data_IF_195290154555
#
_entry.id   IF_195290154555
#
_cell.length_a   1.000
_cell.length_b   1.000
_cell.length_c   1.000
_cell.angle_alpha   90.00
_cell.angle_beta   90.00
_cell.angle_gamma   90.00
#
_symmetry.space_group_name_H-M   'P 1'
#
loop_
_entity.id
_entity.type
_entity.pdbx_description
1 polymer ?
#
# COMPACT_ATOMS: atom_id res chain seq x y z
N UNK A 1 -5.28 -28.78 -66.97
CA UNK A 1 -4.23 -28.43 -66.31
C UNK A 1 -4.63 -27.91 -65.42
N UNK A 2 -5.42 -27.60 -64.25
CA UNK A 2 -6.20 -26.56 -63.62
C UNK A 2 -4.62 -26.22 -62.26
N UNK A 3 -4.51 -25.02 -62.47
CA UNK A 3 -3.43 -24.03 -61.28
C UNK A 3 -4.63 -23.88 -60.06
N UNK A 4 -4.53 -24.53 -58.56
CA UNK A 4 -4.63 -24.18 -57.64
C UNK A 4 -4.11 -23.26 -56.70
N UNK A 5 -4.26 -21.87 -56.71
CA UNK A 5 -3.60 -20.87 -56.11
C UNK A 5 -4.35 -21.12 -54.58
N UNK A 6 -3.70 -21.68 -53.72
CA UNK A 6 -3.62 -21.85 -52.30
C UNK A 6 -3.56 -20.41 -51.53
N UNK A 7 -4.58 -19.35 -51.27
CA UNK A 7 -4.36 -18.45 -50.20
C UNK A 7 -4.42 -18.55 -49.01
N UNK A 8 -3.16 -18.03 -48.72
CA UNK A 8 -2.18 -18.44 -47.41
C UNK A 8 -3.18 -16.90 -46.60
N UNK A 9 -4.18 -16.86 -45.99
CA UNK A 9 -4.43 -16.02 -45.15
C UNK A 9 -3.58 -16.10 -43.81
N UNK A 10 -3.14 -14.97 -43.45
CA UNK A 10 -2.25 -14.44 -42.42
C UNK A 10 -3.46 -14.15 -41.81
N UNK A 11 -3.35 -14.85 -40.53
CA UNK A 11 -4.18 -14.48 -39.21
C UNK A 11 -3.01 -13.78 -38.49
N UNK A 12 -3.55 -12.26 -38.84
CA UNK A 12 -3.20 -10.82 -37.90
C UNK A 12 -4.13 -11.28 -36.84
N UNK A 13 -3.22 -12.14 -35.47
CA UNK A 13 -3.71 -11.79 -34.04
C UNK A 13 -3.05 -11.10 -33.32
N UNK A 14 -3.82 -9.71 -33.53
CA UNK A 14 -3.83 -8.72 -32.69
C UNK A 14 -3.46 -9.07 -31.12
N UNK A 15 -1.92 -9.18 -30.59
CA UNK A 15 -1.70 -9.67 -29.52
C UNK A 15 -1.87 -8.01 -28.65
N UNK A 16 -3.30 -8.31 -28.04
CA UNK A 16 -3.86 -7.17 -27.01
C UNK A 16 -2.86 -7.01 -26.01
N UNK A 17 -1.83 -6.57 -25.93
CA UNK A 17 -0.39 -6.48 -24.73
C UNK A 17 -1.45 -5.82 -23.88
N UNK A 18 -1.33 -6.58 -22.54
CA UNK A 18 -1.99 -6.27 -21.32
C UNK A 18 -1.56 -4.00 -20.81
N UNK A 19 -2.46 -3.23 -20.62
CA UNK A 19 -1.74 -2.42 -20.20
C UNK A 19 -1.24 -1.85 -19.07
N UNK A 20 -0.47 -0.99 -18.65
CA UNK A 20 0.19 -0.36 -17.10
C UNK A 20 -1.05 -0.15 -16.21
N UNK A 21 -1.97 0.59 -16.99
CA UNK A 21 -3.46 0.51 -16.15
C UNK A 21 -4.79 -0.45 -15.75
N UNK A 22 -3.86 -1.52 -16.83
CA UNK A 22 -4.80 -2.52 -16.63
C UNK A 22 -4.22 -3.61 -15.39
N UNK A 23 -3.24 -3.52 -15.28
CA UNK A 23 -2.15 -4.55 -14.18
C UNK A 23 -2.73 -3.64 -12.93
N UNK A 24 -2.26 -2.42 -12.92
CA UNK A 24 -3.20 -1.88 -11.54
C UNK A 24 -4.64 -1.59 -11.20
N UNK A 25 -5.15 -1.66 -11.92
CA UNK A 25 -6.44 -2.02 -11.84
C UNK A 25 -6.97 -3.61 -11.39
N UNK A 26 -6.04 -4.46 -12.00
CA UNK A 26 -6.22 -5.95 -10.85
C UNK A 26 -5.15 -6.26 -9.69
N UNK A 27 -4.53 -5.66 -9.56
CA UNK A 27 -3.41 -5.15 -7.87
C UNK A 27 -4.67 -4.33 -7.20
N UNK A 28 -5.26 -3.43 -7.43
CA UNK A 28 -6.67 -2.85 -6.84
C UNK A 28 -7.64 -3.69 -6.37
N UNK A 29 -7.99 -4.56 -7.50
CA UNK A 29 -9.11 -6.08 -7.32
C UNK A 29 -8.81 -6.82 -6.10
N UNK A 30 -7.47 -6.94 -5.77
CA UNK A 30 -7.03 -7.83 -4.89
C UNK A 30 -7.00 -7.02 -3.40
N UNK A 31 -6.63 -5.91 -3.42
CA UNK A 31 -6.51 -4.64 -2.24
C UNK A 31 -8.10 -4.38 -1.89
N UNK A 32 -9.21 -4.08 -2.72
CA UNK A 32 -10.19 -3.87 -2.68
C UNK A 32 -11.55 -4.70 -1.99
N UNK A 33 -11.25 -4.67 -0.30
CA UNK A 33 -12.13 -5.15 0.27
C UNK A 33 -13.46 -4.35 0.46
N UNK A 34 -14.33 -4.22 0.96
CA UNK A 34 -15.80 -3.79 1.36
C UNK A 34 -15.24 -3.13 2.46
N UNK A 35 -14.66 -3.78 3.64
CA UNK A 35 -14.63 -3.81 4.99
C UNK A 35 -13.59 -4.85 5.71
N UNK A 36 -12.27 -4.63 6.17
CA UNK A 36 -11.21 -5.35 6.90
C UNK A 36 -11.09 -5.10 8.32
N UNK A 37 -10.81 -6.25 9.10
CA UNK A 37 -10.39 -6.29 10.37
C UNK A 37 -8.87 -6.86 10.26
N UNK A 38 -7.78 -6.61 10.64
CA UNK A 38 -6.49 -6.74 10.75
C UNK A 38 -6.21 -6.88 11.91
N UNK A 39 -5.06 -7.88 12.48
CA UNK A 39 -4.41 -7.77 13.20
C UNK A 39 -2.39 -7.84 12.68
N UNK A 40 -2.15 -6.56 12.85
CA UNK A 40 -0.52 -6.15 12.46
C UNK A 40 0.19 -6.21 13.24
N UNK A 41 1.73 -7.13 13.68
CA UNK A 41 2.50 -7.24 14.19
C UNK A 41 3.60 -5.59 13.34
N UNK A 42 4.00 -3.88 13.61
CA UNK A 42 5.12 -3.38 13.30
C UNK A 42 6.20 -3.81 13.75
N UNK A 43 7.52 -4.08 13.42
CA UNK A 43 8.95 -4.35 13.92
C UNK A 43 9.57 -2.75 13.66
N UNK A 44 9.82 -2.27 14.14
CA UNK A 44 10.76 -0.73 14.21
C UNK A 44 12.27 -1.07 14.00
N UNK A 45 13.36 -1.21 13.11
CA UNK A 45 14.47 -1.23 13.46
C UNK A 45 15.37 0.09 13.31
N UNK A 46 15.85 0.62 14.41
CA UNK A 46 16.55 2.32 14.40
C UNK A 46 18.03 1.27 14.11
N UNK A 47 19.22 2.06 14.08
CA UNK A 47 20.36 2.18 14.67
C UNK A 47 20.75 2.27 15.70
N UNK A 48 21.78 1.12 16.02
CA UNK A 48 21.94 1.06 18.02
C UNK A 48 20.56 1.08 18.73
N UNK A 49 19.69 0.60 18.35
CA UNK A 49 18.12 0.69 19.43
C UNK A 49 17.91 -0.74 19.10
N UNK A 50 17.05 -1.51 20.26
CA UNK A 50 16.76 -2.40 20.61
C UNK A 50 15.34 -2.21 19.43
N UNK A 51 15.14 -3.31 18.65
CA UNK A 51 13.55 -3.56 17.67
C UNK A 51 12.46 -3.10 18.80
N UNK A 52 11.80 -1.95 17.80
CA UNK A 52 10.62 -1.65 19.00
C UNK A 52 9.19 -2.43 18.13
N UNK A 53 8.45 -3.00 19.08
CA UNK A 53 7.63 -4.21 18.39
C UNK A 53 6.35 -3.39 18.88
N UNK A 54 5.47 -2.77 17.40
CA UNK A 54 4.43 -2.90 17.73
C UNK A 54 3.11 -3.63 17.45
N UNK A 55 2.07 -4.06 18.26
CA UNK A 55 1.00 -4.98 17.76
C UNK A 55 -0.39 -4.19 17.78
N UNK A 56 -0.79 -3.93 16.59
CA UNK A 56 -2.07 -3.36 16.61
C UNK A 56 -3.20 -4.11 16.24
N UNK A 57 -4.47 -3.50 16.10
CA UNK A 57 -5.88 -4.22 15.59
C UNK A 57 -6.69 -2.92 14.35
N UNK A 58 -6.56 -3.01 13.08
CA UNK A 58 -6.96 -2.22 12.40
C UNK A 58 -8.32 -2.21 11.83
N UNK A 59 -9.38 -1.57 11.33
CA UNK A 59 -10.90 -1.85 11.32
C UNK A 59 -10.61 -0.74 10.12
N UNK A 60 -11.24 -1.40 8.93
CA UNK A 60 -11.57 -0.47 7.45
C UNK A 60 -12.51 -0.66 6.76
N UNK A 61 -13.26 0.18 6.14
CA UNK A 61 -14.13 0.12 5.02
C UNK A 61 -13.56 0.94 4.12
N UNK A 62 -13.52 0.24 2.82
CA UNK A 62 -12.70 0.53 1.81
C UNK A 62 -11.65 1.06 1.79
N UNK A 63 -10.37 2.24 1.41
CA UNK A 63 -9.36 2.91 1.10
C UNK A 63 -9.83 4.03 2.21
N UNK A 64 -10.98 4.75 2.43
CA UNK A 64 -11.12 5.41 2.92
C UNK A 64 -11.80 5.89 4.37
N UNK A 65 -11.88 4.92 4.88
CA UNK A 65 -12.34 4.63 6.75
C UNK A 65 -11.35 3.80 7.33
N UNK A 66 -10.37 3.98 8.24
CA UNK A 66 -9.44 2.93 9.18
C UNK A 66 -9.93 3.90 10.40
N UNK A 67 -10.23 2.85 11.55
CA UNK A 67 -10.07 3.11 13.19
C UNK A 67 -8.61 2.25 13.64
N UNK A 68 -7.93 2.38 14.10
CA UNK A 68 -6.89 1.89 14.73
C UNK A 68 -6.16 1.93 16.23
N UNK A 69 -6.42 0.81 17.21
CA UNK A 69 -6.27 0.68 18.23
C UNK A 69 -4.76 -0.06 18.71
N UNK A 70 -3.82 0.36 19.18
CA UNK A 70 -2.31 -0.92 19.94
C UNK A 70 -2.82 -1.82 20.89
N UNK A 71 -2.35 -2.27 20.78
CA UNK A 71 -2.57 -4.16 21.90
C UNK A 71 -1.37 -4.01 23.00
N UNK A 72 0.26 -3.21 22.68
CA UNK A 72 0.80 -3.21 23.32
C UNK A 72 -0.07 -1.80 24.31
N UNK A 73 0.70 -2.65 25.86
CA UNK A 73 -0.21 -1.79 27.06
C UNK A 73 1.10 -0.78 27.02
N UNK A 74 2.22 -0.13 26.62
CA UNK A 74 2.96 1.29 26.26
C UNK A 74 1.90 2.01 25.39
N UNK A 75 1.19 1.74 24.53
CA UNK A 75 1.13 1.93 22.98
C UNK A 75 -0.70 2.34 23.40
N UNK A 76 -1.28 1.62 24.28
CA UNK A 76 -2.96 1.33 24.52
C UNK A 76 -3.65 2.27 24.42
N UNK A 77 -2.83 3.62 25.08
CA UNK A 77 -3.92 5.12 24.80
C UNK A 77 -3.88 5.54 23.92
N UNK A 78 -3.18 5.22 22.87
CA UNK A 78 -2.96 6.15 20.95
C UNK A 78 -4.23 5.25 20.15
N UNK A 79 -4.44 6.12 19.52
CA UNK A 79 -5.68 5.56 18.54
C UNK A 79 -5.67 6.10 17.44
N UNK A 80 -6.09 5.87 16.61
CA UNK A 80 -5.85 6.71 15.13
C UNK A 80 -7.41 6.71 14.35
N UNK A 81 -7.38 7.70 13.45
CA UNK A 81 -8.89 7.51 13.25
C UNK A 81 -8.52 8.50 11.65
N UNK A 82 -8.53 7.85 10.10
CA UNK A 82 -8.51 7.74 8.84
C UNK A 82 -10.38 8.29 8.27
N UNK A 83 -10.64 9.35 8.30
CA UNK A 83 -11.91 9.43 7.22
C UNK A 83 -11.31 10.38 6.13
N UNK A 84 -11.41 9.84 4.80
CA UNK A 84 -10.89 10.13 3.36
C UNK A 84 -9.33 11.19 3.83
N UNK A 85 -9.51 12.06 3.12
CA UNK A 85 -7.92 12.78 3.58
C UNK A 85 -7.30 13.29 4.81
N UNK A 86 -8.67 12.99 5.65
CA UNK A 86 -7.67 13.55 7.23
C UNK A 86 -7.38 12.21 8.61
N UNK A 87 -6.60 12.48 9.45
CA UNK A 87 -6.04 11.43 9.90
C UNK A 87 -5.90 12.11 11.50
N UNK A 88 -6.63 11.72 12.30
CA UNK A 88 -7.08 12.31 13.82
C UNK A 88 -6.06 11.10 14.70
N UNK A 89 -5.31 11.87 15.74
CA UNK A 89 -4.61 10.89 16.60
C UNK A 89 -5.40 10.96 18.23
N UNK A 90 -5.70 10.23 18.54
CA UNK A 90 -6.19 10.81 20.02
C UNK A 90 -5.35 9.75 21.36
N UNK A 91 -4.78 11.07 22.06
CA UNK A 91 -4.16 10.55 23.36
C UNK A 91 -5.05 10.18 24.38
N UNK A 92 -5.00 9.26 25.00
CA UNK A 92 -5.83 8.89 26.27
C UNK A 92 -5.20 9.33 27.30
N UNK A 93 -3.87 9.61 27.23
CA UNK A 93 -3.01 10.07 28.83
C UNK A 93 -3.24 11.72 28.88
N UNK A 94 -3.16 11.87 27.80
CA UNK A 94 -3.17 13.74 27.55
C UNK A 94 -4.90 14.49 27.42
N UNK A 95 -5.72 12.68 27.55
CA UNK A 95 -7.26 13.07 26.64
C UNK A 95 -7.35 14.06 25.68
N UNK A 96 -6.38 13.92 24.49
CA UNK A 96 -6.46 15.00 23.69
C UNK A 96 -6.54 14.34 22.28
N UNK A 97 -7.62 14.96 21.62
CA UNK A 97 -7.67 14.66 19.58
C UNK A 97 -6.98 15.58 19.06
N UNK A 98 -6.16 15.27 17.89
CA UNK A 98 -5.79 16.54 17.24
C UNK A 98 -5.15 15.78 15.87
N UNK A 99 -5.95 16.60 14.78
CA UNK A 99 -5.79 16.18 13.29
C UNK A 99 -3.73 16.78 13.02
N UNK A 100 -3.98 15.14 12.48
CA UNK A 100 -2.21 15.00 11.59
C UNK A 100 -2.56 16.29 10.43
N UNK A 101 -1.63 17.15 10.20
CA UNK A 101 -1.70 18.26 9.34
C UNK A 101 0.04 18.44 8.83
N UNK A 102 -0.20 19.34 7.69
CA UNK A 102 1.01 20.15 7.79
C UNK A 102 2.71 19.01 7.52
N UNK A 103 3.32 19.70 8.18
CA UNK A 103 4.69 18.96 8.23
C UNK A 103 4.77 17.31 9.39
N UNK A 104 3.77 17.34 9.95
CA UNK A 104 3.55 16.52 10.99
C UNK A 104 3.16 15.01 9.81
N UNK A 105 2.61 15.25 8.32
CA UNK A 105 1.83 14.46 7.60
C UNK A 105 3.35 13.08 7.17
N UNK A 106 4.82 13.50 6.70
CA UNK A 106 5.74 13.43 6.54
C UNK A 106 6.58 12.63 7.79
N UNK A 107 6.17 12.76 9.03
CA UNK A 107 6.67 12.07 10.19
C UNK A 107 6.07 10.61 9.92
N UNK A 108 6.79 9.86 10.55
CA UNK A 108 6.86 8.13 10.30
C UNK A 108 5.90 7.78 11.28
N UNK A 109 4.94 7.13 11.48
CA UNK A 109 4.02 6.93 12.41
C UNK A 109 4.75 5.59 13.47
N UNK A 110 4.64 6.34 14.59
CA UNK A 110 5.13 5.70 15.75
C UNK A 110 6.89 5.46 15.47
N UNK A 111 7.40 6.17 14.98
CA UNK A 111 8.33 6.27 14.46
C UNK A 111 9.20 5.76 13.87
N UNK A 112 8.56 4.64 12.78
CA UNK A 112 8.60 3.92 11.58
C UNK A 112 8.66 4.38 10.54
N UNK A 113 9.41 3.77 9.15
CA UNK A 113 9.30 4.43 7.83
C UNK A 113 8.05 4.85 7.41
N UNK A 114 7.42 4.30 7.95
CA UNK A 114 5.49 4.40 6.94
C UNK A 114 4.97 6.05 7.51
N UNK A 115 5.08 6.82 6.62
CA UNK A 115 4.55 8.03 7.22
C UNK A 115 3.19 8.65 7.34
N UNK A 116 2.50 8.85 8.01
CA UNK A 116 1.23 9.37 7.91
C UNK A 116 1.07 9.65 6.72
N UNK A 117 1.54 10.48 6.04
CA UNK A 117 0.83 10.74 4.27
C UNK A 117 0.83 9.32 3.29
N UNK A 118 1.91 8.18 3.91
CA UNK A 118 1.82 7.23 3.53
C UNK A 118 0.71 6.25 3.68
N UNK A 119 -0.09 6.37 4.91
CA UNK A 119 -1.26 6.07 5.04
C UNK A 119 -2.56 6.67 4.68
N UNK A 120 -2.22 7.96 4.62
CA UNK A 120 -3.16 8.32 3.80
C UNK A 120 -3.51 8.15 2.71
N UNK A 121 -2.47 7.57 1.80
CA UNK A 121 -3.04 7.57 0.50
C UNK A 121 -4.17 7.17 -0.05
N UNK A 122 -4.80 7.48 -1.32
CA UNK A 122 -6.08 7.10 -1.38
C UNK A 122 -5.87 6.85 -2.91
N UNK A 123 -7.55 6.28 -3.65
CA UNK A 123 -7.24 5.74 -4.76
C UNK A 123 -7.47 7.13 -6.29
N UNK A 124 -6.83 8.48 -5.90
CA UNK A 124 -6.70 8.95 -6.89
C UNK A 124 -5.16 8.90 -7.84
N UNK A 125 -4.48 7.35 -7.57
CA UNK A 125 -3.42 7.03 -8.50
C UNK A 125 -3.72 7.13 -10.33
N UNK A 126 -4.96 7.34 -10.21
CA UNK A 126 -5.36 7.48 -12.37
C UNK A 126 -5.49 8.63 -12.65
N UNK A 127 -5.69 9.60 -11.04
CA UNK A 127 -6.17 11.08 -11.48
C UNK A 127 -4.91 11.64 -11.90
N UNK A 128 -4.18 11.20 -10.88
CA UNK A 128 -2.76 11.92 -10.72
C UNK A 128 -1.30 11.13 -11.50
N UNK A 129 -1.43 10.42 -12.25
CA UNK A 129 -0.29 10.02 -12.98
C UNK A 129 -0.51 9.07 -13.66
N UNK A 130 0.43 8.78 -15.03
CA UNK A 130 0.33 8.63 -16.14
C UNK A 130 0.87 7.20 -15.35
N UNK A 131 0.30 5.93 -16.03
CA UNK A 131 0.77 4.64 -15.59
C UNK A 131 0.73 4.23 -17.02
N UNK A 132 2.15 3.52 -17.18
CA UNK A 132 2.82 2.92 -18.11
C UNK A 132 3.69 1.29 -18.19
N UNK A 133 3.22 0.47 -18.92
CA UNK A 133 3.94 -0.47 -18.44
C UNK A 133 5.47 0.03 -19.06
N UNK A 134 6.48 -0.43 -18.49
CA UNK A 134 7.71 -0.33 -18.80
C UNK A 134 8.32 -1.58 -19.38
N UNK A 135 7.64 -2.56 -19.17
CA UNK A 135 8.43 -4.36 -19.58
C UNK A 135 8.22 -5.55 -18.30
N UNK A 136 9.25 -5.96 -18.18
CA UNK A 136 9.23 -7.34 -17.27
C UNK A 136 10.49 -7.68 -16.68
N UNK A 137 10.03 -7.57 -15.49
CA UNK A 137 11.78 -8.06 -14.78
C UNK A 137 11.37 -9.16 -13.73
N UNK A 138 12.40 -10.24 -13.12
CA UNK A 138 12.26 -10.76 -11.73
C UNK A 138 12.67 -10.51 -11.09
N UNK A 139 11.67 -10.71 -10.12
CA UNK A 139 12.01 -10.26 -8.82
C UNK A 139 11.84 -11.85 -7.80
N UNK A 140 13.20 -12.28 -7.02
CA UNK A 140 13.63 -13.57 -6.88
C UNK A 140 13.03 -14.48 -7.62
N UNK A 141 12.55 -15.35 -7.73
CA UNK A 141 11.73 -16.54 -8.51
C UNK A 141 10.93 -16.43 -9.38
N UNK A 142 10.03 -14.97 -9.60
CA UNK A 142 8.60 -14.89 -9.67
C UNK A 142 8.52 -13.31 -10.85
N UNK A 143 8.06 -13.68 -12.28
CA UNK A 143 7.96 -13.14 -13.17
C UNK A 143 7.10 -12.18 -12.97
N UNK A 144 7.31 -10.51 -12.95
CA UNK A 144 6.37 -9.51 -12.52
C UNK A 144 6.30 -8.50 -14.08
N UNK A 145 4.97 -7.55 -14.24
CA UNK A 145 5.30 -6.32 -14.92
C UNK A 145 6.04 -5.21 -13.76
N UNK A 146 6.94 -4.52 -14.94
CA UNK A 146 7.57 -3.39 -14.01
C UNK A 146 6.56 -2.00 -14.99
N UNK A 147 5.52 -1.69 -13.45
CA UNK A 147 4.65 -0.58 -13.94
C UNK A 147 5.12 0.67 -13.45
N UNK A 148 5.22 1.80 -13.86
CA UNK A 148 5.41 3.13 -13.95
C UNK A 148 4.56 4.01 -14.08
N UNK A 149 4.71 5.26 -13.18
CA UNK A 149 3.34 6.09 -12.90
C UNK A 149 4.42 7.43 -12.99
N UNK A 150 4.15 7.90 -13.20
CA UNK A 150 4.87 9.56 -13.43
C UNK A 150 3.72 10.83 -13.16
N UNK A 151 4.15 11.51 -12.34
CA UNK A 151 3.27 12.27 -12.15
C UNK A 151 2.31 13.51 -12.96
N UNK A 152 1.20 13.83 -13.38
CA UNK A 152 0.46 14.62 -13.92
C UNK A 152 0.57 15.99 -13.45
N UNK A 153 0.54 16.18 -12.08
CA UNK A 153 0.25 17.11 -11.26
C UNK A 153 1.64 17.26 -10.11
N UNK A 154 1.39 18.71 -9.73
CA UNK A 154 2.66 18.99 -8.69
C UNK A 154 2.43 18.43 -7.35
N UNK A 155 1.18 18.56 -6.68
CA UNK A 155 0.62 18.04 -5.67
C UNK A 155 0.62 16.51 -5.32
N UNK A 156 1.64 15.67 -5.81
CA UNK A 156 1.98 14.39 -4.91
C UNK A 156 3.50 14.66 -4.16
N UNK A 157 3.14 13.95 -3.18
CA UNK A 157 3.76 13.15 -2.45
C UNK A 157 5.55 12.22 -3.31
N UNK A 158 5.20 11.59 -3.95
CA UNK A 158 5.91 11.20 -5.12
C UNK A 158 5.74 11.10 -6.34
N UNK A 159 6.73 11.95 -6.83
CA UNK A 159 7.14 12.38 -8.30
C UNK A 159 7.00 11.27 -9.49
N UNK A 160 7.65 9.88 -9.01
CA UNK A 160 7.57 8.94 -9.69
C UNK A 160 7.60 7.91 -8.77
N UNK A 161 6.69 6.80 -9.24
CA UNK A 161 6.50 5.28 -8.59
C UNK A 161 6.76 3.89 -9.72
N UNK A 162 7.60 3.54 -9.15
CA UNK A 162 8.13 2.10 -9.87
C UNK A 162 7.81 0.59 -9.04
N UNK A 163 6.87 -0.20 -9.48
CA UNK A 163 6.88 -1.05 -9.25
C UNK A 163 6.49 -2.42 -9.90
N UNK A 164 7.04 -3.63 -9.52
CA UNK A 164 6.87 -4.65 -9.94
C UNK A 164 5.96 -5.36 -9.47
N UNK A 165 5.34 -5.80 -10.67
CA UNK A 165 3.67 -6.35 -9.96
C UNK A 165 3.95 -8.26 -10.49
N UNK A 166 3.78 -8.69 -9.83
CA UNK A 166 3.65 -10.34 -9.90
C UNK A 166 2.76 -10.41 -11.25
N UNK A 167 2.90 -11.09 -11.97
CA UNK A 167 2.09 -11.66 -13.24
C UNK A 167 1.02 -12.65 -12.97
N UNK A 168 1.07 -13.96 -12.18
CA UNK A 168 0.57 -14.59 -11.61
C UNK A 168 -1.01 -14.51 -10.93
N UNK A 169 -0.38 -13.25 -9.85
CA UNK A 169 -1.10 -13.44 -8.79
C UNK A 169 -1.84 -11.50 -8.48
N UNK A 170 -1.21 -10.98 -9.77
CA UNK A 170 -1.16 -8.87 -9.69
C UNK A 170 -0.70 -8.36 -8.11
N UNK A 171 0.23 -9.05 -7.44
CA UNK A 171 0.28 -8.53 -6.00
C UNK A 171 1.67 -7.90 -6.52
N UNK A 172 1.83 -6.69 -6.18
CA UNK A 172 3.05 -5.60 -6.01
C UNK A 172 4.11 -6.62 -4.99
N UNK A 173 5.86 -7.08 -5.70
CA UNK A 173 6.54 -7.29 -4.76
C UNK A 173 7.55 -6.35 -4.58
N UNK A 174 7.73 -5.42 -5.34
CA UNK A 174 8.42 -4.36 -5.28
C UNK A 174 7.95 -3.37 -5.40
N UNK A 175 8.27 -1.96 -5.10
CA UNK A 175 7.90 -0.43 -5.35
C UNK A 175 8.94 0.39 -4.60
N UNK A 176 9.42 1.02 -5.23
CA UNK A 176 10.24 2.59 -5.47
C UNK A 176 9.67 3.31 -5.82
N UNK A 177 9.98 4.86 -4.65
CA UNK A 177 9.10 5.96 -4.55
C UNK A 177 10.11 6.96 -4.61
N UNK A 178 9.47 8.37 -5.64
CA UNK A 178 11.19 9.18 -6.26
C UNK A 178 10.11 10.76 -6.12
N UNK A 179 11.32 10.88 -5.41
CA UNK A 179 11.31 12.45 -5.56
C UNK A 179 11.38 13.04 -6.84
N UNK A 180 10.77 14.30 -7.81
CA UNK A 180 11.21 15.37 -8.64
C UNK A 180 12.25 15.34 -9.06
N UNK A 181 13.31 15.31 -8.08
CA UNK A 181 15.01 15.46 -8.72
C UNK A 181 15.58 13.78 -9.07
N UNK A 182 14.30 12.83 -9.07
CA UNK A 182 14.98 11.35 -9.58
C UNK A 182 15.78 10.92 -7.86
N UNK A 183 15.55 11.16 -7.11
CA UNK A 183 16.42 10.53 -5.79
C UNK A 183 15.52 10.00 -5.02
N UNK A 184 15.70 8.53 -4.76
CA UNK A 184 14.55 7.63 -4.40
C UNK A 184 14.64 7.54 -2.86
N UNK A 185 13.28 8.20 -2.27
CA UNK A 185 12.66 8.27 -1.52
C UNK A 185 12.29 7.16 -0.40
N UNK A 186 11.65 6.13 -0.86
CA UNK A 186 11.00 5.13 -0.19
C UNK A 186 11.20 3.21 -0.83
N UNK A 187 11.24 2.54 -0.42
CA UNK A 187 10.97 1.17 -1.13
C UNK A 187 10.46 0.34 -0.26
N UNK A 188 9.30 -0.36 -0.69
CA UNK A 188 8.62 -1.18 -0.28
C UNK A 188 9.07 -2.72 -0.77
N UNK A 189 8.86 -3.92 -0.01
CA UNK A 189 9.58 -5.30 -0.57
C UNK A 189 8.42 -6.06 -0.14
N UNK A 190 7.40 -6.96 -0.54
CA UNK A 190 6.37 -7.36 -0.13
C UNK A 190 6.67 -8.92 -0.35
N UNK A 191 6.68 -9.91 0.80
CA UNK A 191 6.74 -11.43 0.54
C UNK A 191 5.13 -12.27 0.80
N UNK A 192 5.37 -13.46 1.47
CA UNK A 192 4.62 -14.25 1.98
C UNK A 192 3.16 -13.91 1.47
N UNK A 193 2.36 -14.10 0.20
CA UNK A 193 1.48 -13.85 -0.63
C UNK A 193 0.53 -15.28 0.41
N UNK A 194 -0.49 -14.76 0.59
CA UNK A 194 -1.84 -15.46 0.95
C UNK A 194 -2.80 -15.32 0.23
N UNK A 195 -4.03 -16.22 0.48
CA UNK A 195 -5.35 -16.04 -0.53
C UNK A 195 -6.50 -15.79 0.71
N UNK A 196 -7.28 -14.67 0.61
CA UNK A 196 -8.34 -14.51 1.18
C UNK A 196 -9.51 -14.29 0.08
N UNK A 197 -10.26 -15.27 0.51
CA UNK A 197 -11.59 -14.90 -0.91
C UNK A 197 -11.27 -15.12 -1.93
N UNK A 198 -10.56 -16.09 -2.51
CA UNK A 198 -9.61 -15.78 -3.89
C UNK A 198 -8.92 -14.93 -4.40
N UNK A 199 -8.63 -13.49 -3.70
CA UNK A 199 -7.75 -12.68 -3.54
C UNK A 199 -6.39 -12.75 -3.08
N UNK A 200 -5.44 -12.92 -4.01
CA UNK A 200 -3.99 -12.63 -3.02
C UNK A 200 -3.85 -11.41 -2.53
N UNK A 201 -2.95 -11.45 -1.50
CA UNK A 201 -2.50 -10.50 -0.57
C UNK A 201 -0.97 -10.92 0.06
N UNK A 202 -0.23 -9.76 -0.26
CA UNK A 202 1.17 -9.80 0.56
C UNK A 202 0.98 -10.15 1.92
N UNK A 203 1.29 -10.70 2.90
CA UNK A 203 0.99 -10.51 4.29
C UNK A 203 2.25 -10.55 5.40
N UNK A 204 3.26 -9.88 4.48
CA UNK A 204 4.81 -9.73 4.98
C UNK A 204 5.10 -8.45 3.64
N UNK A 205 5.51 -7.46 4.87
CA UNK A 205 6.29 -6.34 3.47
C UNK A 205 7.24 -5.66 4.72
N UNK A 206 8.21 -4.93 3.73
CA UNK A 206 9.48 -4.78 4.67
C UNK A 206 9.54 -3.34 4.09
N UNK A 207 9.69 -1.88 4.94
CA UNK A 207 9.50 -0.63 4.07
C UNK A 207 10.59 0.32 4.68
N UNK A 208 11.73 1.31 3.96
CA UNK A 208 12.81 1.69 3.93
C UNK A 208 12.45 2.69 3.70
N UNK A 209 12.87 4.46 4.42
CA UNK A 209 13.23 5.83 4.16
C UNK A 209 14.01 6.05 3.98
N UNK A 210 14.29 6.10 2.31
CA UNK A 210 15.88 6.11 2.11
C UNK A 210 16.64 7.36 2.54
N UNK A 211 15.97 8.69 3.20
CA UNK A 211 16.52 9.72 3.60
C UNK A 211 17.10 9.40 5.03
N UNK A 212 17.23 8.43 5.80
CA UNK A 212 16.96 7.64 7.09
C UNK A 212 18.31 6.98 6.67
N UNK A 213 19.31 6.54 7.88
CA UNK A 213 20.10 5.89 7.73
C UNK A 213 20.06 4.39 8.28
N UNK A 214 20.45 3.04 8.01
CA UNK A 214 20.40 2.05 8.92
C UNK A 214 18.83 2.10 9.44
N UNK A 215 17.28 2.48 8.66
CA UNK A 215 16.24 1.83 9.35
C UNK A 215 15.48 1.20 8.54
N UNK A 216 14.85 0.58 9.16
CA UNK A 216 13.52 -0.30 8.23
C UNK A 216 12.53 -0.43 9.50
N UNK A 217 11.42 -0.72 8.50
CA UNK A 217 9.92 -1.33 9.48
C UNK A 217 9.35 -2.68 8.57
N UNK A 218 9.34 -3.57 8.96
CA UNK A 218 8.65 -4.48 8.73
C UNK A 218 6.88 -4.81 9.13
N UNK A 219 6.28 -5.18 8.73
CA UNK A 219 4.72 -5.10 8.32
C UNK A 219 4.40 -6.36 8.39
N UNK A 220 3.66 -7.56 9.15
CA UNK A 220 3.19 -8.64 8.94
C UNK A 220 1.74 -8.74 9.79
N UNK A 221 0.92 -8.89 8.62
CA UNK A 221 0.04 -9.09 8.90
C UNK A 221 -0.41 -11.04 9.63
N UNK A 222 -0.96 -10.65 11.02
CA UNK A 222 -0.81 -12.27 11.81
C UNK A 222 -2.07 -12.52 11.73
N UNK A 223 -3.39 -11.80 11.33
CA UNK A 223 -4.65 -12.08 11.13
C UNK A 223 -5.59 -11.16 10.31
N UNK A 224 -6.46 -11.73 9.10
CA UNK A 224 -7.30 -11.00 8.45
C UNK A 224 -8.47 -11.41 8.88
N UNK A 225 -9.34 -10.63 8.19
CA UNK A 225 -11.31 -11.03 7.57
C UNK A 225 -11.54 -9.89 7.53
N UNK A 226 -12.09 -10.37 5.99
CA UNK A 226 -12.37 -9.27 5.21
C UNK A 226 -13.59 -9.57 4.33
N UNK A 227 -14.16 -8.65 4.12
CA UNK A 227 -16.14 -8.32 3.78
C UNK A 227 -16.69 -8.66 5.25
N UNK A 228 -16.29 -8.70 6.17
CA UNK A 228 -17.03 -8.51 7.37
C UNK A 228 -17.92 -7.77 8.01
N UNK A 229 -18.64 -7.60 8.77
CA UNK A 229 -19.56 -6.43 9.17
C UNK A 229 -19.08 -5.70 10.33
N UNK A 230 -18.95 -4.08 10.04
CA UNK A 230 -18.29 -3.40 10.83
C UNK A 230 -19.23 -2.27 11.46
N UNK A 231 -19.45 -2.29 12.88
CA UNK A 231 -20.69 -0.94 13.40
C UNK A 231 -19.96 0.22 12.71
N UNK A 232 -20.85 1.34 11.86
CA UNK A 232 -20.26 2.16 11.33
C UNK A 232 -19.92 3.45 12.67
N UNK A 233 -20.22 3.03 13.47
CA UNK A 233 -19.74 3.99 15.31
C UNK A 233 -18.68 4.32 15.32
N UNK A 234 -17.46 2.84 14.57
CA UNK A 234 -16.37 3.23 14.37
C UNK A 234 -15.67 3.81 13.92
N UNK A 235 -15.72 4.28 12.86
CA UNK A 235 -15.36 5.50 11.75
C UNK A 235 -16.25 6.92 12.15
N UNK A 236 -15.94 7.07 13.43
CA UNK A 236 -16.39 8.41 14.07
C UNK A 236 -15.43 8.61 15.31
N UNK A 237 -15.46 10.28 15.76
CA UNK A 237 -14.67 10.98 16.51
C UNK A 237 -14.86 10.53 17.83
N UNK A 238 -16.65 10.54 17.93
CA UNK A 238 -16.76 9.88 19.47
C UNK A 238 -16.43 8.60 20.13
N UNK A 239 -15.76 7.61 18.78
CA UNK A 239 -15.68 6.50 18.92
C UNK A 239 -13.99 6.52 19.55
N UNK A 240 -13.37 7.38 18.55
CA UNK A 240 -12.15 7.76 18.74
C UNK A 240 -11.40 7.60 20.41
N UNK A 241 -12.52 8.85 21.06
CA UNK A 241 -12.30 9.40 22.62
C UNK A 241 -13.34 8.47 23.24
N UNK A 242 -13.10 7.23 23.28
CA UNK A 242 -13.84 6.03 24.55
C UNK A 242 -12.70 5.44 24.59
#
# INVERSE_FOLDING_TARGET
MGKYIILLTLFYGSLFSITGEEILRKVDSNLNFKTAIMTIRMEIYLPNQPVRVKRLKSWTEGSKKAYVEFLNKEDKHTRYLKIGKQMWVYDAEENNTFLISGHLLKQGMMGSDISYEDALESDEVYEKYNIELEGEEKISDRECYVVVLSAKVKEVSYYKRKMWVDKEYFVPLREERYAISGKLLKLFESSEIKFYNNRAYATRSVVSDKLKTDTKTVVIIEEASFDVEIPKSYFTRRHLER
#
